data_IF_541404001716
#
_entry.id   IF_541404001716
#
_cell.length_a   1.000
_cell.length_b   1.000
_cell.length_c   1.000
_cell.angle_alpha   90.00
_cell.angle_beta   90.00
_cell.angle_gamma   90.00
#
_symmetry.space_group_name_H-M   'P 1'
#
loop_
_entity.id
_entity.type
_entity.pdbx_description
1 polymer ?
#
# COMPACT_ATOMS: atom_id res chain seq x y z
N UNK A 1 -0.57 -17.10 13.50
CA UNK A 1 -0.71 -18.25 14.42
C UNK A 1 -0.79 -17.24 16.09
N UNK A 2 -1.09 -18.16 16.97
CA UNK A 2 -1.72 -17.41 17.93
C UNK A 2 -0.37 -17.79 18.77
N UNK A 3 -0.18 -16.55 19.87
CA UNK A 3 0.67 -17.15 21.19
C UNK A 3 -0.19 -16.68 22.13
N UNK A 4 -0.11 -17.48 23.71
CA UNK A 4 -0.86 -17.19 24.74
C UNK A 4 0.15 -17.12 25.68
N UNK A 5 0.08 -16.10 26.44
CA UNK A 5 0.55 -15.47 27.78
C UNK A 5 0.00 -15.50 28.32
N UNK A 6 -0.53 -16.03 29.94
CA UNK A 6 -1.75 -16.30 31.06
C UNK A 6 -2.94 -16.12 29.97
N UNK A 7 -3.53 -15.48 30.21
CA UNK A 7 -5.40 -15.49 29.74
C UNK A 7 -5.48 -14.56 28.62
N UNK A 8 -4.02 -13.59 28.09
CA UNK A 8 -4.27 -13.09 26.86
C UNK A 8 -3.69 -13.99 25.94
N UNK A 9 -4.15 -13.67 24.73
CA UNK A 9 -4.01 -14.00 23.10
C UNK A 9 -3.22 -13.11 22.15
N UNK A 10 -2.60 -13.05 21.70
CA UNK A 10 -1.92 -12.47 20.72
C UNK A 10 -1.45 -13.49 19.75
N UNK A 11 -2.06 -12.51 17.87
CA UNK A 11 -2.36 -13.28 17.10
C UNK A 11 -1.31 -12.82 16.05
N UNK A 12 -0.08 -13.44 15.35
CA UNK A 12 1.30 -13.11 15.16
C UNK A 12 1.36 -13.12 13.77
N UNK A 13 1.97 -12.85 13.04
CA UNK A 13 2.20 -13.19 11.22
C UNK A 13 3.53 -14.05 11.39
N UNK A 14 3.57 -15.80 11.00
CA UNK A 14 4.26 -16.94 11.16
C UNK A 14 5.35 -16.06 10.58
N UNK A 15 5.29 -15.21 9.11
CA UNK A 15 6.46 -15.40 7.95
C UNK A 15 7.71 -14.19 9.33
N UNK A 16 7.33 -13.54 10.10
CA UNK A 16 7.69 -12.19 10.54
C UNK A 16 8.33 -12.57 12.12
N UNK A 17 7.94 -13.37 12.69
CA UNK A 17 8.26 -14.02 14.21
C UNK A 17 8.98 -15.37 13.94
N UNK A 18 8.65 -15.65 12.96
CA UNK A 18 9.92 -17.59 12.86
C UNK A 18 11.09 -16.55 11.70
N UNK A 19 11.18 -15.63 11.27
CA UNK A 19 12.48 -14.53 10.45
C UNK A 19 13.34 -13.95 11.63
N UNK A 20 12.36 -13.84 13.19
CA UNK A 20 13.02 -12.60 14.01
C UNK A 20 14.07 -13.82 15.25
N UNK A 21 13.11 -15.16 15.10
CA UNK A 21 13.97 -16.50 16.32
C UNK A 21 13.34 -17.70 15.82
N UNK A 22 14.74 -18.24 15.95
CA UNK A 22 15.03 -19.14 15.90
C UNK A 22 13.94 -20.63 16.25
N UNK A 23 14.00 -20.15 17.95
CA UNK A 23 13.05 -21.02 19.09
C UNK A 23 11.67 -20.83 18.56
N UNK A 24 10.99 -19.85 18.03
CA UNK A 24 9.57 -19.72 17.51
C UNK A 24 9.39 -20.67 16.32
N UNK A 25 10.58 -20.42 15.45
CA UNK A 25 10.42 -21.11 14.30
C UNK A 25 10.31 -22.28 14.41
N UNK A 26 10.92 -23.14 15.35
CA UNK A 26 11.15 -24.21 15.93
C UNK A 26 9.77 -24.89 16.53
N UNK A 27 9.60 -24.22 17.83
CA UNK A 27 8.20 -24.16 18.65
C UNK A 27 7.27 -24.61 17.29
N UNK A 28 6.70 -23.66 16.23
CA UNK A 28 6.05 -23.59 15.02
C UNK A 28 5.84 -24.49 14.33
N UNK A 29 7.08 -24.93 14.08
CA UNK A 29 7.45 -26.40 13.18
C UNK A 29 7.15 -27.70 14.04
N UNK A 30 7.31 -27.52 15.20
CA UNK A 30 6.73 -28.90 16.02
C UNK A 30 5.11 -28.95 16.17
N UNK A 31 4.58 -27.62 15.89
CA UNK A 31 3.34 -27.56 17.45
C UNK A 31 1.95 -27.57 16.03
N UNK A 32 1.08 -28.73 15.77
CA UNK A 32 -0.09 -29.00 15.07
C UNK A 32 -1.08 -28.11 15.78
N UNK A 33 -1.47 -26.96 16.61
CA UNK A 33 -2.07 -26.69 16.94
C UNK A 33 -2.30 -24.99 16.42
N UNK A 34 -1.47 -24.59 15.75
CA UNK A 34 -1.10 -23.22 15.42
C UNK A 34 -1.21 -22.36 16.66
N UNK A 35 -0.81 -22.38 17.80
CA UNK A 35 -0.83 -21.97 19.14
C UNK A 35 0.66 -22.21 19.80
N UNK A 36 0.78 -21.33 20.04
CA UNK A 36 1.80 -21.58 21.46
C UNK A 36 1.81 -21.00 22.94
N UNK A 37 2.05 -21.40 23.64
CA UNK A 37 1.75 -21.14 25.26
C UNK A 37 3.21 -20.84 26.02
N UNK A 38 3.62 -19.44 26.03
CA UNK A 38 4.61 -19.23 26.55
C UNK A 38 4.61 -18.48 28.27
N UNK A 39 5.42 -19.29 28.73
CA UNK A 39 4.71 -19.23 30.39
C UNK A 39 6.01 -18.52 31.14
N UNK A 40 6.01 -18.33 32.27
CA UNK A 40 6.52 -17.69 32.87
C UNK A 40 7.27 -16.01 32.09
N UNK A 41 6.74 -15.28 31.64
CA UNK A 41 6.68 -14.14 31.54
C UNK A 41 5.25 -13.39 31.52
N UNK A 42 5.60 -11.98 32.09
CA UNK A 42 3.92 -10.89 32.01
C UNK A 42 4.06 -10.69 30.57
N UNK A 43 2.62 -10.62 30.89
CA UNK A 43 1.94 -9.81 29.55
C UNK A 43 2.80 -8.56 28.80
N UNK A 44 3.28 -7.49 29.85
CA UNK A 44 3.93 -6.66 29.16
C UNK A 44 5.08 -6.94 28.49
N UNK A 45 6.05 -7.90 28.89
CA UNK A 45 6.95 -8.03 28.24
C UNK A 45 6.81 -9.29 27.20
N UNK A 46 5.86 -10.18 26.74
CA UNK A 46 5.97 -10.38 25.85
C UNK A 46 5.24 -9.47 24.64
N UNK A 47 4.19 -8.57 24.76
CA UNK A 47 3.96 -7.48 24.00
C UNK A 47 5.32 -6.51 23.70
N UNK A 48 6.31 -6.16 24.49
CA UNK A 48 7.19 -5.57 24.25
C UNK A 48 8.49 -6.87 23.58
N UNK A 49 8.32 -7.72 23.26
CA UNK A 49 9.09 -8.69 22.45
C UNK A 49 8.55 -9.09 21.46
N UNK A 50 7.17 -8.83 21.02
CA UNK A 50 6.00 -9.32 20.01
C UNK A 50 6.57 -7.90 19.21
N UNK A 51 6.49 -6.70 19.94
CA UNK A 51 6.82 -5.55 19.09
C UNK A 51 7.98 -5.25 18.45
N UNK A 52 9.43 -5.82 19.54
CA UNK A 52 10.02 -5.82 19.08
C UNK A 52 10.56 -6.62 17.38
N UNK A 53 10.07 -7.85 17.51
CA UNK A 53 9.96 -8.54 16.57
C UNK A 53 9.20 -7.91 15.22
N UNK A 54 8.50 -7.31 15.30
CA UNK A 54 7.77 -6.53 14.23
C UNK A 54 8.46 -5.00 14.12
N UNK A 55 9.29 -4.54 14.86
CA UNK A 55 9.61 -3.27 14.74
C UNK A 55 11.44 -3.46 14.99
N UNK A 56 11.86 -3.96 15.22
CA UNK A 56 13.06 -3.79 15.70
C UNK A 56 13.74 -2.77 16.62
N UNK A 57 12.80 -2.36 17.32
CA UNK A 57 13.08 -1.19 18.36
C UNK A 57 12.31 -1.35 19.16
N UNK A 58 13.42 -1.19 20.92
CA UNK A 58 13.36 -0.98 22.25
C UNK A 58 12.59 0.24 22.61
N UNK A 59 12.67 1.26 21.84
CA UNK A 59 12.32 2.99 22.25
C UNK A 59 11.19 3.15 22.94
N UNK A 60 10.29 2.15 22.63
CA UNK A 60 8.85 2.84 22.49
C UNK A 60 7.97 2.52 24.52
N UNK A 61 8.67 1.96 25.02
CA UNK A 61 8.56 1.60 26.34
C UNK A 61 9.19 2.64 27.25
N UNK A 62 9.96 3.21 27.37
CA UNK A 62 10.78 4.66 27.99
C UNK A 62 9.11 5.62 28.58
N UNK A 63 7.67 5.62 27.94
CA UNK A 63 6.85 6.31 28.49
C UNK A 63 6.04 5.59 30.06
N UNK A 64 5.66 4.52 30.17
CA UNK A 64 4.72 4.39 30.72
C UNK A 64 5.26 3.33 32.44
N UNK A 65 6.52 3.48 32.70
CA UNK A 65 7.05 3.08 33.33
C UNK A 65 7.69 3.63 35.01
N UNK A 66 7.46 5.04 34.68
CA UNK A 66 8.14 6.20 35.30
C UNK A 66 6.81 7.21 36.33
N UNK A 67 5.82 6.05 36.20
CA UNK A 67 5.09 7.24 36.78
C UNK A 67 4.20 6.49 38.00
N UNK A 68 5.17 6.38 39.46
CA UNK A 68 5.11 5.53 40.54
C UNK A 68 6.05 6.41 41.56
N UNK A 69 6.21 7.29 41.96
CA UNK A 69 6.58 8.21 42.91
C UNK A 69 6.24 9.83 42.94
N UNK A 70 5.48 10.10 43.82
CA UNK A 70 5.13 11.95 44.18
C UNK A 70 5.95 12.79 43.56
N UNK A 71 5.43 13.81 43.06
CA UNK A 71 4.99 15.50 43.73
C UNK A 71 4.86 16.30 42.06
N UNK A 72 3.89 16.81 42.48
CA UNK A 72 3.32 18.05 41.54
C UNK A 72 3.80 19.20 41.10
N UNK A 73 3.00 20.27 40.86
CA UNK A 73 3.63 20.92 39.42
C UNK A 73 4.20 22.57 39.11
N UNK A 74 3.97 23.44 38.77
CA UNK A 74 3.86 23.05 37.07
C UNK A 74 4.93 24.45 36.07
N UNK A 75 4.67 24.48 34.62
CA UNK A 75 5.15 25.14 33.70
C UNK A 75 5.42 24.80 32.46
N UNK A 76 4.82 25.44 31.67
CA UNK A 76 4.78 25.76 30.56
C UNK A 76 4.47 25.00 29.21
N UNK A 77 3.14 25.18 28.58
CA UNK A 77 2.44 25.23 27.17
C UNK A 77 3.86 25.59 26.16
N UNK A 78 3.04 24.69 25.40
CA UNK A 78 2.95 24.37 23.53
C UNK A 78 2.15 23.86 22.77
N UNK A 79 1.14 24.06 21.88
CA UNK A 79 0.01 23.42 20.82
C UNK A 79 1.07 22.93 19.98
N UNK A 80 0.10 21.86 19.50
CA UNK A 80 -0.42 21.60 18.16
C UNK A 80 -1.05 20.80 18.20
N UNK A 81 -2.49 21.06 17.25
CA UNK A 81 -3.73 20.30 17.01
C UNK A 81 -3.42 19.06 17.10
N UNK A 82 -4.24 18.09 17.34
CA UNK A 82 -4.87 16.44 17.08
C UNK A 82 -5.97 16.42 16.77
N UNK A 83 -6.25 16.11 15.49
CA UNK A 83 -7.61 15.39 15.33
C UNK A 83 -8.91 15.02 16.23
N UNK A 84 -9.95 16.24 16.44
CA UNK A 84 -10.46 15.19 17.21
C UNK A 84 -11.36 13.80 17.03
N UNK A 85 -10.64 12.89 17.03
CA UNK A 85 -11.03 11.78 16.87
C UNK A 85 -11.92 10.88 18.30
N UNK A 86 -13.27 10.54 17.60
CA UNK A 86 -14.56 10.04 18.55
C UNK A 86 -14.22 9.20 20.09
N UNK A 87 -13.77 9.72 20.84
CA UNK A 87 -12.94 8.62 22.19
C UNK A 87 -13.95 8.21 22.63
N UNK A 88 -14.35 6.82 22.04
CA UNK A 88 -14.42 5.54 22.25
C UNK A 88 -13.50 5.03 23.09
N UNK A 89 -13.28 5.15 24.59
CA UNK A 89 -12.57 4.43 25.71
C UNK A 89 -12.04 2.70 24.73
N UNK A 90 -11.31 3.36 24.02
CA UNK A 90 -10.75 1.43 23.21
C UNK A 90 -9.90 1.20 24.71
N UNK A 91 -9.95 -0.29 25.39
CA UNK A 91 -9.28 -0.62 25.92
C UNK A 91 -7.70 -0.62 25.71
N UNK A 92 -6.86 0.11 25.97
CA UNK A 92 -5.19 0.03 26.22
C UNK A 92 -4.76 -1.51 25.60
N UNK A 93 -5.14 -2.26 25.54
CA UNK A 93 -4.89 -3.69 24.58
C UNK A 93 -5.66 -3.50 23.25
N UNK A 94 -6.57 -3.20 23.04
CA UNK A 94 -7.02 -3.35 21.74
C UNK A 94 -6.09 -2.19 21.10
N UNK A 95 -6.13 -1.15 21.43
CA UNK A 95 -5.31 0.14 20.94
C UNK A 95 -3.54 -0.65 20.41
N UNK A 96 -3.31 -1.02 21.64
CA UNK A 96 -1.74 -1.80 21.51
C UNK A 96 -2.06 -2.50 20.01
N UNK A 97 -2.81 -3.66 20.18
CA UNK A 97 -2.99 -4.60 18.97
C UNK A 97 -3.25 -3.99 17.83
N UNK A 98 -4.02 -2.82 17.70
CA UNK A 98 -4.37 -2.04 16.71
C UNK A 98 -3.19 -1.96 16.14
N UNK A 99 -2.08 -0.84 16.60
CA UNK A 99 -0.87 -0.63 16.46
C UNK A 99 0.03 -1.48 15.98
N UNK A 100 0.24 -2.81 16.69
CA UNK A 100 1.20 -3.74 16.13
C UNK A 100 0.33 -4.37 15.10
N UNK A 101 -0.47 -4.41 14.82
CA UNK A 101 -1.08 -4.66 13.06
C UNK A 101 -0.58 -3.95 12.21
N UNK A 102 -1.05 -2.76 12.26
CA UNK A 102 -0.50 -0.99 11.18
C UNK A 102 0.51 -1.44 11.27
N UNK A 103 1.65 -1.94 11.94
CA UNK A 103 3.01 -1.15 12.10
C UNK A 103 3.13 -3.16 11.34
N UNK A 104 2.71 -3.84 11.47
CA UNK A 104 3.26 -5.19 10.96
C UNK A 104 3.05 -5.37 9.53
N UNK A 105 2.06 -4.44 8.93
CA UNK A 105 1.32 -4.41 7.73
C UNK A 105 2.56 -3.80 6.78
N UNK A 106 2.85 -2.55 7.52
CA UNK A 106 3.95 -1.58 6.84
C UNK A 106 5.68 -2.36 6.73
N UNK A 107 5.80 -3.30 7.48
CA UNK A 107 6.77 -4.26 7.35
C UNK A 107 6.74 -5.44 6.58
N UNK A 108 5.56 -6.19 6.49
CA UNK A 108 4.89 -7.23 5.18
C UNK A 108 5.72 -7.00 4.04
N UNK A 109 4.93 -5.63 3.27
CA UNK A 109 5.13 -5.29 2.11
C UNK A 109 6.54 -5.21 1.87
N UNK A 110 7.92 -4.22 2.18
CA UNK A 110 8.87 -4.50 1.47
C UNK A 110 9.53 -6.28 1.63
N UNK A 111 9.71 -7.12 2.58
CA UNK A 111 9.74 -8.31 2.85
C UNK A 111 9.22 -9.01 1.45
N UNK A 112 8.05 -8.75 1.36
CA UNK A 112 7.08 -9.49 -0.27
C UNK A 112 7.86 -8.98 -1.58
N UNK A 113 8.15 -8.03 -1.54
CA UNK A 113 9.04 -7.19 -2.44
C UNK A 113 10.68 -7.97 -2.59
N UNK A 114 11.19 -7.77 -1.48
CA UNK A 114 12.84 -8.07 -1.27
C UNK A 114 12.78 -9.53 -1.55
N UNK A 115 12.12 -10.31 -1.20
CA UNK A 115 11.81 -11.94 -1.64
C UNK A 115 10.78 -12.72 -2.03
N UNK A 116 9.89 -12.02 -3.19
CA UNK A 116 9.13 -12.27 -4.06
C UNK A 116 9.64 -13.81 -4.34
N UNK A 117 8.56 -14.70 -4.65
CA UNK A 117 8.63 -16.02 -5.20
C UNK A 117 7.08 -16.70 -5.22
N UNK A 118 6.78 -16.78 -6.63
CA UNK A 118 5.80 -16.94 -6.76
C UNK A 118 4.86 -18.45 -6.02
N UNK A 119 6.13 -19.99 -6.01
CA UNK A 119 5.82 -20.65 -5.37
C UNK A 119 5.42 -20.59 -3.98
N UNK A 120 6.29 -19.69 -3.32
CA UNK A 120 5.61 -19.89 -1.78
C UNK A 120 4.77 -19.01 -1.35
N UNK A 121 4.62 -17.59 -2.42
CA UNK A 121 3.54 -16.85 -1.65
C UNK A 121 2.21 -17.07 -1.22
N UNK A 122 1.66 -17.98 -2.40
CA UNK A 122 0.29 -18.84 -2.13
C UNK A 122 0.42 -19.02 -0.30
N UNK A 123 0.76 -19.99 0.23
CA UNK A 123 1.62 -20.55 1.35
C UNK A 123 1.16 -19.09 2.40
N UNK A 124 2.08 -18.02 2.25
CA UNK A 124 1.88 -16.72 2.60
C UNK A 124 0.68 -16.14 2.76
N UNK A 125 -0.04 -16.25 1.69
CA UNK A 125 -1.69 -15.85 1.62
C UNK A 125 -2.10 -16.74 2.24
N UNK A 126 -2.11 -18.05 2.55
CA UNK A 126 -3.03 -19.21 3.36
C UNK A 126 -2.82 -19.01 4.70
N UNK A 127 -1.68 -18.58 5.11
CA UNK A 127 -1.40 -18.74 6.42
C UNK A 127 -2.22 -17.28 7.10
N UNK A 128 -1.97 -15.94 5.94
CA UNK A 128 -2.73 -14.90 6.46
C UNK A 128 -4.25 -15.03 6.76
N UNK A 129 -4.35 -15.93 6.27
CA UNK A 129 -6.44 -16.25 5.55
C UNK A 129 -6.74 -16.94 7.06
N UNK A 130 -5.74 -18.16 6.97
CA UNK A 130 -6.21 -18.68 8.31
C UNK A 130 -5.88 -18.36 9.75
N UNK A 131 -4.98 -17.16 10.01
CA UNK A 131 -4.67 -16.81 10.96
C UNK A 131 -4.51 -15.31 11.82
N UNK A 132 -4.94 -14.30 10.69
CA UNK A 132 -5.85 -13.23 11.30
C UNK A 132 -6.88 -12.99 10.41
N UNK A 133 -7.61 -11.83 11.28
CA UNK A 133 -8.57 -11.18 10.41
C UNK A 133 -8.30 -10.05 10.08
N UNK A 134 -7.02 -9.64 10.23
CA UNK A 134 -6.48 -8.18 9.93
C UNK A 134 -7.55 -8.18 8.14
N UNK A 135 -7.94 -7.30 7.77
CA UNK A 135 -8.33 -6.72 6.87
C UNK A 135 -7.73 -6.21 5.63
N UNK A 136 -6.89 -5.17 6.36
CA UNK A 136 -5.75 -4.52 5.71
C UNK A 136 -4.60 -5.34 5.23
N UNK A 137 -4.31 -6.16 6.05
CA UNK A 137 -3.37 -7.41 5.23
C UNK A 137 -3.88 -7.88 4.54
N UNK A 138 -5.09 -8.58 5.06
CA UNK A 138 -5.47 -9.47 3.89
C UNK A 138 -5.44 -8.47 2.01
N UNK A 139 -6.00 -7.00 2.12
CA UNK A 139 -6.31 -6.04 0.86
C UNK A 139 -5.20 -5.88 0.66
N UNK A 140 -3.58 -5.97 1.31
CA UNK A 140 -2.42 -5.42 0.99
C UNK A 140 -1.77 -6.68 -0.07
N UNK A 141 -2.03 -8.17 0.46
CA UNK A 141 -1.86 -8.92 0.03
C UNK A 141 -2.50 -9.47 -1.46
N UNK A 142 -3.70 -8.98 -1.18
CA UNK A 142 -4.45 -9.09 -2.56
C UNK A 142 -4.33 -8.18 -3.74
N UNK A 143 -3.97 -6.74 -3.12
CA UNK A 143 -3.04 -5.34 -3.68
C UNK A 143 -2.04 -6.33 -4.73
N UNK A 144 -1.02 -6.95 -3.77
CA UNK A 144 0.21 -7.48 -3.91
C UNK A 144 0.16 -8.68 -5.34
N UNK A 145 -1.23 -9.70 -4.74
CA UNK A 145 -0.97 -10.18 -5.72
C UNK A 145 -1.74 -10.34 -7.28
N UNK A 146 -1.78 -8.90 -7.57
CA UNK A 146 -2.79 -8.40 -8.43
C UNK A 146 -1.64 -7.67 -9.42
N UNK A 147 -0.57 -7.14 -8.34
CA UNK A 147 0.89 -7.00 -9.51
C UNK A 147 1.55 -7.74 -9.85
N UNK A 148 1.79 -8.92 -9.28
CA UNK A 148 1.83 -10.66 -9.61
C UNK A 148 1.48 -11.17 -10.41
N UNK A 149 0.07 -10.87 -10.68
CA UNK A 149 -0.96 -11.69 -11.22
C UNK A 149 -0.35 -12.74 -12.28
N UNK A 150 -0.14 -12.27 -13.71
CA UNK A 150 0.49 -13.15 -14.45
C UNK A 150 1.61 -14.45 -13.67
N UNK A 151 2.17 -13.86 -12.88
CA UNK A 151 3.53 -14.79 -12.67
C UNK A 151 2.46 -16.01 -12.11
N UNK A 152 1.74 -15.62 -10.83
CA UNK A 152 0.48 -16.47 -10.36
C UNK A 152 -0.67 -17.02 -10.95
N UNK A 153 -0.60 -16.97 -12.34
CA UNK A 153 -1.45 -17.49 -12.75
C UNK A 153 -0.96 -19.35 -13.47
N UNK A 154 0.27 -19.26 -13.88
CA UNK A 154 0.78 -20.31 -13.77
C UNK A 154 0.93 -21.68 -11.76
N UNK A 155 0.72 -21.17 -11.16
CA UNK A 155 0.18 -21.59 -10.10
C UNK A 155 -0.91 -22.42 -9.30
N UNK A 156 -0.94 -23.06 -9.29
CA UNK A 156 -2.48 -24.11 -9.14
C UNK A 156 -3.10 -23.37 -7.12
N UNK A 157 -2.01 -23.65 -6.78
CA UNK A 157 -1.50 -23.39 -5.40
C UNK A 157 -2.41 -22.08 -5.00
N UNK A 158 -2.47 -21.36 -5.76
CA UNK A 158 -2.76 -19.68 -5.60
C UNK A 158 -4.32 -19.69 -5.78
N UNK A 159 -5.04 -20.45 -6.36
CA UNK A 159 -5.81 -20.54 -6.77
C UNK A 159 -7.01 -21.41 -5.81
N UNK A 160 -6.55 -22.55 -5.21
CA UNK A 160 -7.01 -23.26 -4.06
C UNK A 160 -6.77 -23.15 -2.72
N UNK A 161 -6.80 -22.14 -2.95
CA UNK A 161 -6.48 -21.06 -0.97
C UNK A 161 -8.04 -21.69 -0.46
N UNK A 162 -7.69 -22.00 0.94
CA UNK A 162 -9.34 -22.07 2.06
C UNK A 162 -9.89 -20.50 2.55
N UNK A 163 -10.47 -20.86 2.80
CA UNK A 163 -11.37 -19.25 3.55
C UNK A 163 -11.14 -17.78 2.79
N UNK A 164 -10.89 -18.51 1.09
CA UNK A 164 -10.62 -17.41 0.40
C UNK A 164 -11.50 -16.54 -0.17
N UNK A 165 -12.56 -17.04 -0.17
CA UNK A 165 -13.77 -16.33 -0.85
C UNK A 165 -13.65 -14.80 -0.92
N UNK A 166 -13.75 -14.09 0.65
CA UNK A 166 -13.50 -12.99 0.68
C UNK A 166 -12.13 -11.89 0.11
N UNK A 167 -11.10 -13.06 -0.17
CA UNK A 167 -9.78 -12.48 -0.41
C UNK A 167 -9.84 -12.60 -2.09
N UNK A 168 -10.12 -13.66 -3.43
CA UNK A 168 -10.37 -13.43 -4.18
C UNK A 168 -11.88 -12.62 -4.47
N UNK A 169 -12.73 -12.63 -3.73
CA UNK A 169 -14.09 -10.81 -3.94
C UNK A 169 -13.17 -9.69 -3.91
N UNK A 170 -12.15 -9.61 -3.47
CA UNK A 170 -10.90 -8.17 -3.18
C UNK A 170 -10.39 -8.29 -4.46
N UNK A 171 -9.65 -9.79 -4.57
CA UNK A 171 -8.61 -9.22 -5.97
C UNK A 171 -9.41 -9.30 -7.14
N UNK A 172 -10.85 -9.94 -7.20
CA UNK A 172 -11.17 -9.52 -8.27
C UNK A 172 -11.63 -7.97 -8.71
N UNK A 173 -12.67 -7.15 -6.99
CA UNK A 173 -13.04 -6.05 -7.44
C UNK A 173 -11.76 -5.23 -7.65
N UNK A 174 -10.55 -4.89 -7.19
CA UNK A 174 -9.60 -4.29 -7.04
C UNK A 174 -8.78 -4.48 -8.99
N UNK A 175 -8.59 -5.70 -9.37
CA UNK A 175 -8.22 -5.85 -10.51
C UNK A 175 -9.34 -5.19 -11.66
N UNK A 176 -10.24 -5.10 -11.78
CA UNK A 176 -11.16 -4.89 -12.28
C UNK A 176 -11.40 -3.33 -12.42
N UNK A 177 -10.82 -2.73 -10.92
CA UNK A 177 -10.79 -1.27 -10.87
C UNK A 177 -9.77 -0.51 -11.20
N UNK A 178 -8.51 -1.37 -11.14
CA UNK A 178 -7.25 -0.95 -12.15
C UNK A 178 -7.45 -0.96 -13.58
N UNK A 179 -8.26 -2.14 -14.05
CA UNK A 179 -8.42 -2.15 -15.85
C UNK A 179 -9.29 -0.89 -16.08
N UNK A 180 -10.70 -0.95 -14.94
CA UNK A 180 -11.61 0.87 -15.46
C UNK A 180 -10.49 1.93 -15.05
N UNK A 181 -9.47 2.01 -14.82
CA UNK A 181 -8.73 3.05 -14.12
C UNK A 181 -7.93 3.15 -15.75
N UNK A 182 -6.95 1.87 -15.94
CA UNK A 182 -6.48 2.04 -16.94
C UNK A 182 -6.92 2.15 -18.36
N UNK A 183 -8.36 1.79 -18.69
CA UNK A 183 -8.40 2.15 -19.60
C UNK A 183 -9.25 3.71 -19.67
N UNK A 184 -9.59 4.37 -18.87
CA UNK A 184 -10.09 5.77 -18.51
C UNK A 184 -8.75 6.56 -19.10
N UNK A 185 -7.31 6.11 -18.52
CA UNK A 185 -6.13 6.77 -18.94
C UNK A 185 -6.07 7.06 -20.79
N UNK A 186 -5.96 5.52 -21.00
CA UNK A 186 -6.02 5.45 -22.19
C UNK A 186 -7.29 6.17 -23.23
N UNK A 187 -8.21 6.33 -22.63
CA UNK A 187 -9.34 7.14 -23.55
C UNK A 187 -8.41 9.14 -23.48
N UNK A 188 -7.81 9.08 -22.32
CA UNK A 188 -7.33 10.28 -22.04
C UNK A 188 -6.50 10.75 -22.97
N UNK A 189 -5.70 9.64 -23.11
CA UNK A 189 -4.08 9.64 -24.21
C UNK A 189 -4.59 9.63 -25.08
N UNK A 190 -5.63 9.30 -25.59
CA UNK A 190 -6.02 8.88 -27.29
C UNK A 190 -6.95 10.42 -27.64
N UNK A 191 -7.55 10.93 -26.64
CA UNK A 191 -7.95 12.26 -26.90
C UNK A 191 -6.84 13.35 -26.67
N UNK A 192 -5.88 13.28 -26.31
CA UNK A 192 -4.63 14.16 -25.82
C UNK A 192 -4.15 14.25 -27.32
N UNK A 193 -3.83 12.77 -28.19
CA UNK A 193 -3.16 12.79 -29.11
C UNK A 193 -4.00 12.88 -30.36
N UNK A 194 -5.43 13.21 -30.24
CA UNK A 194 -5.94 13.79 -31.51
C UNK A 194 -6.28 15.32 -31.42
N UNK A 195 -5.61 15.97 -30.25
CA UNK A 195 -5.65 17.21 -30.34
C UNK A 195 -4.40 18.00 -30.78
N UNK A 196 -3.29 16.67 -30.45
CA UNK A 196 -1.93 17.22 -30.76
C UNK A 196 -1.67 17.38 -32.48
N UNK A 197 -2.76 16.29 -32.52
CA UNK A 197 -2.79 16.04 -34.36
C UNK A 197 -3.35 17.15 -35.16
N UNK A 198 -4.72 17.60 -34.25
CA UNK A 198 -4.99 19.18 -35.09
C UNK A 198 -4.36 20.47 -34.84
N UNK A 199 -3.71 20.35 -33.97
CA UNK A 199 -2.52 21.85 -33.48
C UNK A 199 -1.48 21.54 -34.89
N UNK A 200 -0.96 20.02 -35.22
CA UNK A 200 0.08 20.06 -35.99
C UNK A 200 -0.29 20.70 -37.11
N UNK A 201 -1.50 20.43 -37.88
CA UNK A 201 -1.89 20.62 -39.03
C UNK A 201 -2.20 21.81 -39.32
N UNK A 202 -2.54 22.54 -38.10
CA UNK A 202 -3.43 23.89 -38.34
C UNK A 202 -1.70 24.84 -38.21
N UNK A 203 -0.94 24.45 -37.63
CA UNK A 203 0.51 25.12 -37.43
C UNK A 203 1.17 24.58 -38.76
N UNK A 204 1.46 23.60 -39.28
CA UNK A 204 1.29 23.15 -41.16
C UNK A 204 0.79 24.48 -41.84
N UNK A 205 -0.62 24.77 -42.01
CA UNK A 205 -1.06 25.66 -42.95
C UNK A 205 -0.40 26.81 -42.96
N UNK A 206 -0.58 27.17 -41.26
CA UNK A 206 0.25 28.83 -40.98
C UNK A 206 1.71 28.70 -41.82
N UNK A 207 1.91 27.77 -41.68
CA UNK A 207 3.81 27.21 -42.60
C UNK A 207 3.65 27.66 -43.27
N UNK A 208 2.52 27.01 -44.20
CA UNK A 208 2.98 26.83 -45.81
C UNK A 208 2.48 28.29 -45.86
N UNK A 209 0.87 29.33 -45.19
CA UNK A 209 0.89 30.44 -45.79
C UNK A 209 2.12 31.40 -45.32
N UNK A 210 2.40 31.29 -44.88
CA UNK A 210 3.78 31.91 -44.06
C UNK A 210 4.84 32.26 -45.70
N UNK A 211 5.25 31.03 -45.66
CA UNK A 211 6.20 30.50 -47.27
C UNK A 211 5.92 31.09 -48.14
N UNK A 212 4.49 30.71 -48.34
CA UNK A 212 3.68 31.11 -49.70
C UNK A 212 3.78 32.79 -49.61
N UNK A 213 3.67 33.65 -48.55
CA UNK A 213 3.82 34.62 -48.49
C UNK A 213 5.25 35.45 -48.76
N UNK A 214 6.19 34.89 -48.10
CA UNK A 214 7.47 35.20 -48.31
C UNK A 214 7.67 34.60 -49.82
N UNK A 215 7.46 34.29 -50.56
CA UNK A 215 7.85 33.88 -51.83
C UNK A 215 7.07 35.01 -52.81
N UNK A 216 6.26 35.41 -52.84
CA UNK A 216 5.35 36.33 -53.09
C UNK A 216 6.17 37.47 -52.85
N UNK A 217 6.57 38.22 -51.51
CA UNK A 217 7.27 39.06 -51.13
C UNK A 217 8.90 39.21 -52.40
N UNK A 218 9.55 38.09 -52.35
CA UNK A 218 10.58 38.02 -53.42
C UNK A 218 10.58 37.65 -54.67
N UNK A 219 9.24 38.00 -54.88
CA UNK A 219 8.97 37.65 -56.55
C UNK A 219 8.39 39.87 -56.39
N UNK A 220 8.31 40.26 -55.65
CA UNK A 220 7.95 41.43 -55.74
C UNK A 220 6.26 41.91 -55.98
N UNK A 221 5.65 41.25 -55.42
CA UNK A 221 4.22 40.87 -55.45
C UNK A 221 3.22 41.49 -54.31
N UNK A 222 3.80 42.69 -53.81
CA UNK A 222 4.00 43.67 -52.62
C UNK A 222 2.29 43.93 -52.43
N UNK A 223 1.75 44.12 -54.10
CA UNK A 223 0.47 44.81 -54.28
C UNK A 223 -0.83 43.43 -53.70
N UNK A 224 -0.72 42.58 -54.34
CA UNK A 224 -1.27 42.02 -54.85
C UNK A 224 -1.54 40.63 -53.04
N UNK A 225 -0.12 40.65 -52.12
CA UNK A 225 -0.50 40.21 -51.12
C UNK A 225 -1.06 40.85 -50.03
N UNK A 226 -0.94 42.65 -50.03
CA UNK A 226 -1.85 43.90 -49.09
C UNK A 226 -3.44 43.45 -49.52
N UNK A 227 -3.58 42.92 -51.06
CA UNK A 227 -5.38 42.74 -50.99
C UNK A 227 -5.70 41.07 -50.44
N UNK A 228 -5.12 40.20 -50.60
CA UNK A 228 -5.19 39.15 -50.10
C UNK A 228 -5.49 39.43 -48.17
N UNK A 229 -4.33 39.98 -48.06
CA UNK A 229 -4.62 40.57 -46.23
C UNK A 229 -5.70 40.88 -46.19
N UNK A 230 -6.06 42.22 -46.65
CA UNK A 230 -7.44 42.87 -46.56
C UNK A 230 -8.38 41.95 -46.68
N UNK A 231 -8.81 41.04 -47.40
CA UNK A 231 -9.92 40.01 -47.76
C UNK A 231 -10.32 39.14 -46.52
N UNK A 232 -9.04 38.29 -46.01
CA UNK A 232 -9.05 37.95 -44.64
C UNK A 232 -9.43 38.30 -43.32
N UNK A 233 -9.41 40.10 -43.38
CA UNK A 233 -9.84 40.81 -42.26
C UNK A 233 -11.14 41.04 -42.32
N UNK A 234 -12.05 40.84 -42.87
CA UNK A 234 -13.88 41.34 -43.04
C UNK A 234 -14.49 40.26 -43.28
#
# INVERSE_FOLDING_TARGET
MKLKCEEKKFSLHKAIVCAHSTVFAAAFWESTTNAYEIKNFNIPAVEAMIEFMYTVDYTLFTGAINEANDSEPPGSEHSDMEEEECTLEIPADEQLLRHVQKRSNEYIRPILVDNWCPETFPVVVQEALNTTEDVELRKDLSNFAIEHLVELDGIPEFFNLENSTEFYAALSKQSFQSYVDLMTKNAALELGLSQQKSTIAENELTMNNMNDCFEKLKAGQLPQLLSEVRMQNY
#
